data_IF_182387969808
#
_entry.id   IF_182387969808
#
_cell.length_a   1.000
_cell.length_b   1.000
_cell.length_c   1.000
_cell.angle_alpha   90.00
_cell.angle_beta   90.00
_cell.angle_gamma   90.00
#
_symmetry.space_group_name_H-M   'P 1'
#
loop_
_entity.id
_entity.type
_entity.pdbx_description
1 polymer ?
#
# COMPACT_ATOMS: atom_id res chain seq x y z
N UNK A 1 13.51 13.27 -25.97
CA UNK A 1 13.76 12.00 -25.90
C UNK A 1 14.34 11.29 -24.32
N UNK A 2 15.11 12.49 -23.63
CA UNK A 2 15.19 12.21 -22.06
C UNK A 2 14.06 12.10 -21.53
N UNK A 3 13.00 12.52 -21.35
CA UNK A 3 11.45 12.38 -20.53
C UNK A 3 10.94 10.90 -20.72
N UNK A 4 11.19 10.39 -21.64
CA UNK A 4 10.61 8.92 -21.99
C UNK A 4 11.48 8.15 -21.14
N UNK A 5 12.78 7.97 -21.34
CA UNK A 5 13.48 7.48 -20.60
C UNK A 5 13.48 7.66 -19.23
N UNK A 6 13.30 9.03 -18.58
CA UNK A 6 13.05 9.23 -16.99
C UNK A 6 11.87 8.76 -16.37
N UNK A 7 10.70 8.53 -17.43
CA UNK A 7 9.09 8.17 -17.00
C UNK A 7 9.00 6.66 -16.99
N UNK A 8 9.86 5.88 -17.79
CA UNK A 8 10.25 4.49 -17.79
C UNK A 8 10.91 4.07 -16.73
N UNK A 9 12.17 4.77 -15.99
CA UNK A 9 13.06 4.52 -14.76
C UNK A 9 12.06 4.56 -13.69
N UNK A 10 11.25 5.64 -13.38
CA UNK A 10 10.35 5.93 -12.85
C UNK A 10 8.84 5.20 -12.47
N UNK A 11 8.35 4.77 -13.40
CA UNK A 11 7.87 3.57 -13.44
C UNK A 11 8.63 2.39 -13.09
N UNK A 12 9.29 1.79 -13.22
CA UNK A 12 10.55 0.55 -13.28
C UNK A 12 10.65 0.60 -11.11
N UNK A 13 11.06 1.91 -11.21
CA UNK A 13 10.92 2.35 -9.23
C UNK A 13 9.77 1.62 -8.57
N UNK A 14 8.62 2.61 -8.97
CA UNK A 14 7.73 2.45 -8.33
C UNK A 14 6.43 1.11 -8.51
N UNK A 15 7.01 0.79 -9.33
CA UNK A 15 6.29 -0.92 -9.37
C UNK A 15 7.49 -1.70 -8.81
N UNK A 16 8.79 -1.68 -8.43
CA UNK A 16 9.16 -2.24 -7.63
C UNK A 16 9.26 -1.88 -6.12
N UNK A 17 9.10 -0.65 -5.58
CA UNK A 17 8.52 -0.22 -4.64
C UNK A 17 7.57 -0.79 -4.13
N UNK A 18 6.50 -0.85 -4.95
CA UNK A 18 4.64 -1.82 -4.65
C UNK A 18 5.57 -3.15 -5.16
N UNK A 19 6.05 -3.90 -5.19
CA UNK A 19 6.57 -5.63 -4.87
C UNK A 19 6.85 -5.46 -3.53
N UNK A 20 7.41 -4.62 -3.15
CA UNK A 20 8.79 -4.72 -2.08
C UNK A 20 7.40 -4.39 -0.81
N UNK A 21 6.33 -3.32 -1.34
CA UNK A 21 5.37 -2.98 -0.26
C UNK A 21 4.25 -4.35 -0.02
N UNK A 22 3.96 -5.16 -1.30
CA UNK A 22 3.27 -6.38 -0.99
C UNK A 22 4.29 -7.58 -0.50
N UNK A 23 5.59 -7.45 -0.66
CA UNK A 23 6.14 -8.48 -0.88
C UNK A 23 6.29 -8.85 1.14
N UNK A 24 6.47 -7.37 1.78
CA UNK A 24 6.36 -7.15 3.16
C UNK A 24 5.25 -7.63 3.49
N UNK A 25 4.73 -8.53 4.42
CA UNK A 25 3.42 -9.44 4.82
C UNK A 25 3.09 -8.14 6.23
N UNK A 26 4.01 -7.26 7.05
CA UNK A 26 3.48 -6.71 7.68
C UNK A 26 2.71 -5.05 7.11
N UNK A 27 3.87 -4.61 6.33
CA UNK A 27 3.67 -3.68 5.53
C UNK A 27 2.27 -4.04 4.61
N UNK A 28 1.70 -4.78 4.36
CA UNK A 28 0.93 -5.26 3.05
C UNK A 28 -0.93 -5.38 4.01
N UNK A 29 -0.28 -5.75 5.57
CA UNK A 29 -1.45 -6.02 6.41
C UNK A 29 -2.32 -4.54 6.95
N UNK A 30 -0.28 -3.69 7.22
CA UNK A 30 -0.85 -2.06 7.78
C UNK A 30 -1.46 -1.35 6.60
N UNK A 31 -0.80 -1.68 5.41
CA UNK A 31 -1.66 -0.82 4.33
C UNK A 31 -3.46 -1.49 4.00
N UNK A 32 -3.78 -3.11 4.51
CA UNK A 32 -5.34 -3.19 3.96
C UNK A 32 -6.11 -2.61 5.46
N UNK A 33 -5.54 -2.70 6.53
CA UNK A 33 -6.42 -2.46 7.71
C UNK A 33 -6.76 -0.42 7.73
N UNK A 34 -5.48 0.10 7.05
CA UNK A 34 -5.52 1.34 6.96
C UNK A 34 -6.40 1.96 6.24
N UNK A 35 -6.51 1.21 5.02
CA UNK A 35 -7.21 1.21 3.63
C UNK A 35 -8.57 1.00 3.60
N UNK A 36 -8.82 -0.06 4.16
CA UNK A 36 -9.89 -0.81 3.50
C UNK A 36 -10.12 -1.62 4.84
N UNK A 37 -10.09 -0.82 5.78
CA UNK A 37 -10.39 -1.39 7.03
C UNK A 37 -10.57 -2.67 7.49
N UNK A 38 -9.50 -3.53 7.38
CA UNK A 38 -9.49 -5.30 6.95
C UNK A 38 -9.23 -5.42 8.60
N UNK A 39 -9.84 -6.67 8.56
CA UNK A 39 -9.80 -7.22 10.23
C UNK A 39 -9.19 -8.32 9.84
N UNK A 40 -8.52 -9.80 11.03
CA UNK A 40 -9.29 -10.63 11.26
C UNK A 40 -10.36 -11.13 11.85
N UNK A 41 -10.72 -12.46 11.79
CA UNK A 41 -11.82 -12.75 11.90
C UNK A 41 -12.30 -12.75 13.56
N UNK A 42 -11.67 -12.83 14.77
CA UNK A 42 -11.45 -12.74 15.88
C UNK A 42 -10.79 -10.99 16.42
N UNK A 43 -10.76 -9.92 14.98
CA UNK A 43 -10.77 -8.69 15.63
C UNK A 43 -12.08 -8.08 15.13
N UNK A 44 -12.51 -6.71 16.11
CA UNK A 44 -13.51 -5.76 16.05
C UNK A 44 -12.53 -4.48 15.80
N UNK A 45 -12.82 -3.88 14.97
CA UNK A 45 -12.91 -2.34 14.47
C UNK A 45 -13.60 -1.61 15.04
N UNK A 46 -13.07 0.12 15.35
CA UNK A 46 -13.57 0.61 16.07
C UNK A 46 -13.40 2.23 15.04
N UNK A 47 -14.51 2.62 15.05
CA UNK A 47 -14.62 4.19 14.03
C UNK A 47 -14.81 4.81 14.96
N UNK A 48 -14.15 6.14 15.30
CA UNK A 48 -14.66 6.86 15.90
C UNK A 48 -14.68 8.57 14.82
N UNK A 49 -16.38 8.75 14.97
CA UNK A 49 -16.50 9.86 14.05
C UNK A 49 -16.77 10.98 15.29
N UNK A 50 -16.16 11.99 15.20
CA UNK A 50 -16.51 13.26 15.68
C UNK A 50 -18.11 14.20 14.49
N UNK A 51 -19.05 14.24 15.46
CA UNK A 51 -20.06 14.70 14.53
C UNK A 51 -19.87 16.24 14.29
#
# INVERSE_FOLDING_TARGET
ENEKEFYREKISEVEKDRKELLTNKELLEKFAREKYLMKKEKEDIFIVQEE
#
